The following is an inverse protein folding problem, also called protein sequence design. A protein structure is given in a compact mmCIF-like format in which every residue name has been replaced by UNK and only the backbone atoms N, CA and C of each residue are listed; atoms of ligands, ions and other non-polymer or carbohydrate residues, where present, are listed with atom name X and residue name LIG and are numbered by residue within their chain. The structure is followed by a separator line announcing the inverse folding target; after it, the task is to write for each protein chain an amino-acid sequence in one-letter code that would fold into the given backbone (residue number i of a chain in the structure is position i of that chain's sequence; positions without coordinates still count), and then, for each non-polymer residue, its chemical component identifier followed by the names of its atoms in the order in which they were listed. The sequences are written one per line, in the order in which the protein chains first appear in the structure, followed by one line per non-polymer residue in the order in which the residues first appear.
data_IF_782673434364
#
_entry.id   IF_782673434364
#
_cell.length_a   1.000
_cell.length_b   1.000
_cell.length_c   1.000
_cell.angle_alpha   90.00
_cell.angle_beta   90.00
_cell.angle_gamma   90.00
#
_symmetry.space_group_name_H-M   'P 1'
#
loop_
_entity.id
_entity.type
_entity.pdbx_description
1 polymer ?
#
# COMPACT_ATOMS: atom_id res chain seq x y z
N UNK A 1 29.91 -59.61 7.16
CA UNK A 1 29.90 -58.01 7.07
C UNK A 1 28.59 -58.00 5.78
N UNK A 2 27.72 -57.09 6.28
CA UNK A 2 26.98 -57.16 6.00
C UNK A 2 26.66 -55.39 5.51
N UNK A 3 26.96 -54.60 4.37
CA UNK A 3 27.11 -53.43 4.03
C UNK A 3 25.57 -52.72 3.94
N UNK A 4 24.91 -52.14 4.41
CA UNK A 4 23.57 -51.42 4.42
C UNK A 4 24.11 -50.51 3.81
N UNK A 5 23.77 -50.04 2.59
CA UNK A 5 23.71 -48.96 2.09
C UNK A 5 22.47 -48.10 1.95
N UNK A 6 22.70 -46.63 2.86
CA UNK A 6 21.34 -46.00 2.84
C UNK A 6 21.22 -45.02 1.85
N UNK A 7 20.38 -45.10 0.95
CA UNK A 7 20.23 -44.16 -0.36
C UNK A 7 18.94 -43.13 0.27
N UNK A 8 19.80 -41.79 0.67
CA UNK A 8 19.40 -40.96 0.74
C UNK A 8 18.68 -40.28 -0.46
N UNK A 9 16.66 -40.02 0.12
CA UNK A 9 16.07 -39.67 -1.18
C UNK A 9 15.82 -37.95 -0.78
N UNK A 10 16.75 -37.45 -2.07
CA UNK A 10 17.21 -36.20 -2.17
C UNK A 10 15.83 -36.10 -3.67
N UNK A 11 14.74 -35.48 -3.35
CA UNK A 11 14.00 -35.73 -4.56
C UNK A 11 12.82 -34.89 -4.58
N UNK A 12 12.21 -34.18 -3.56
CA UNK A 12 10.91 -33.53 -3.93
C UNK A 12 10.47 -32.12 -3.99
N UNK A 13 11.61 -30.74 -4.39
CA UNK A 13 11.74 -30.16 -4.24
C UNK A 13 11.79 -28.87 -6.02
N UNK A 14 12.06 -30.08 -6.87
CA UNK A 14 12.51 -29.72 -8.21
C UNK A 14 10.83 -29.26 -9.11
N UNK A 15 9.90 -30.27 -8.81
CA UNK A 15 8.90 -30.45 -9.41
C UNK A 15 8.05 -29.28 -9.55
N UNK A 16 7.56 -28.04 -8.18
CA UNK A 16 7.27 -27.24 -7.97
C UNK A 16 7.66 -26.12 -8.69
N UNK A 17 8.80 -25.70 -8.44
CA UNK A 17 9.53 -24.09 -9.44
C UNK A 17 9.30 -24.56 -11.36
N UNK A 18 9.23 -25.92 -11.75
CA UNK A 18 9.20 -25.81 -13.18
C UNK A 18 7.86 -25.84 -13.18
N UNK A 19 6.92 -26.06 -12.69
CA UNK A 19 5.22 -25.59 -13.06
C UNK A 19 5.15 -24.36 -12.83
N UNK A 20 5.63 -23.33 -11.62
CA UNK A 20 5.51 -22.03 -11.38
C UNK A 20 6.18 -21.25 -12.65
N UNK A 21 7.52 -21.39 -13.26
CA UNK A 21 8.10 -21.15 -14.60
C UNK A 21 7.51 -21.17 -15.97
N UNK A 22 6.63 -22.20 -15.76
CA UNK A 22 6.35 -22.40 -17.27
C UNK A 22 5.11 -21.52 -17.12
N UNK A 23 4.56 -21.97 -15.71
CA UNK A 23 2.94 -21.05 -15.78
C UNK A 23 3.21 -18.77 -16.22
N UNK A 24 4.82 -18.30 -15.66
CA UNK A 24 5.31 -17.53 -15.91
C UNK A 24 4.99 -17.20 -17.06
N UNK A 25 5.93 -18.02 -18.15
CA UNK A 25 5.95 -17.73 -19.51
C UNK A 25 4.96 -17.43 -20.43
N UNK A 26 3.84 -18.83 -19.88
CA UNK A 26 2.42 -18.66 -20.69
C UNK A 26 1.96 -17.80 -20.30
N UNK A 27 1.60 -16.85 -19.01
CA UNK A 27 1.14 -15.83 -18.94
C UNK A 27 2.25 -14.41 -19.23
N UNK A 28 2.86 -14.24 -19.38
CA UNK A 28 3.93 -13.17 -20.14
C UNK A 28 3.93 -13.44 -22.00
N UNK A 29 3.64 -14.51 -22.53
CA UNK A 29 3.76 -14.77 -23.36
C UNK A 29 1.93 -14.43 -23.64
N UNK A 30 1.42 -14.21 -23.02
CA UNK A 30 -0.44 -13.88 -23.49
C UNK A 30 -0.42 -12.37 -23.36
N UNK A 31 0.70 -11.94 -22.05
CA UNK A 31 0.44 -10.19 -21.80
C UNK A 31 1.26 -9.40 -23.05
N UNK A 32 2.26 -10.19 -23.85
CA UNK A 32 3.40 -9.96 -24.48
C UNK A 32 4.23 -9.42 -23.83
N UNK A 33 4.45 -9.17 -22.75
CA UNK A 33 5.77 -8.52 -22.08
C UNK A 33 6.22 -9.12 -20.89
N UNK A 34 7.52 -9.31 -20.08
CA UNK A 34 8.19 -9.75 -18.93
C UNK A 34 7.00 -8.98 -17.72
N UNK A 35 6.00 -8.90 -17.70
CA UNK A 35 5.25 -8.53 -16.68
C UNK A 35 4.62 -9.42 -15.43
N UNK A 36 5.16 -10.51 -15.36
CA UNK A 36 5.11 -11.24 -14.19
C UNK A 36 6.48 -11.16 -12.91
N UNK A 37 5.77 -10.57 -11.83
CA UNK A 37 6.23 -10.53 -10.82
C UNK A 37 6.73 -11.76 -9.84
N UNK A 38 6.02 -12.78 -9.34
CA UNK A 38 5.98 -13.95 -9.11
C UNK A 38 4.69 -14.85 -9.43
N UNK A 39 4.97 -15.94 -9.69
CA UNK A 39 3.76 -17.16 -9.50
C UNK A 39 4.09 -18.18 -8.44
N UNK A 40 2.52 -18.45 -7.66
CA UNK A 40 2.75 -19.53 -7.10
C UNK A 40 1.56 -20.46 -6.63
N UNK A 41 1.59 -21.54 -6.22
CA UNK A 41 0.51 -22.60 -6.26
C UNK A 41 -0.35 -22.37 -5.07
N UNK A 42 -1.54 -22.02 -5.55
CA UNK A 42 -2.86 -21.82 -4.19
C UNK A 42 -2.88 -23.32 -3.82
N UNK A 43 -3.86 -22.92 -2.50
CA UNK A 43 -4.38 -24.42 -2.16
C UNK A 43 -6.17 -24.53 -2.56
N UNK A 44 -6.66 -23.68 -3.39
CA UNK A 44 -7.99 -23.63 -4.26
C UNK A 44 -7.78 -24.11 -5.68
N UNK A 45 -8.02 -25.29 -5.70
CA UNK A 45 -8.69 -26.19 -7.03
C UNK A 45 -7.21 -25.95 -8.16
N UNK A 46 -6.77 -26.41 -7.60
CA UNK A 46 -5.42 -26.30 -8.49
C UNK A 46 -4.91 -24.80 -9.51
N UNK A 47 -5.20 -23.85 -8.83
CA UNK A 47 -5.23 -22.49 -9.28
C UNK A 47 -4.09 -22.01 -8.85
N UNK A 48 -3.38 -21.34 -9.52
CA UNK A 48 -1.86 -20.71 -9.58
C UNK A 48 -2.39 -18.92 -9.16
N UNK A 49 -1.57 -18.28 -8.38
CA UNK A 49 -1.91 -16.93 -8.25
C UNK A 49 -0.73 -16.54 -9.05
N UNK A 50 -1.13 -14.90 -9.48
CA UNK A 50 0.20 -14.35 -10.69
C UNK A 50 0.33 -13.00 -10.03
N UNK A 51 1.19 -12.64 -9.71
CA UNK A 51 1.33 -11.35 -9.37
C UNK A 51 2.11 -10.74 -10.26
N UNK A 52 1.61 -9.61 -10.49
CA UNK A 52 1.89 -8.76 -11.75
C UNK A 52 2.98 -7.52 -11.25
N UNK A 53 3.92 -7.44 -12.23
CA UNK A 53 4.98 -6.27 -11.61
C UNK A 53 4.19 -4.61 -11.37
N UNK A 54 2.91 -4.69 -11.91
CA UNK A 54 1.81 -3.39 -11.63
C UNK A 54 1.36 -4.09 -10.15
N UNK A 55 1.40 -4.82 -9.74
CA UNK A 55 0.99 -5.30 -8.31
C UNK A 55 -0.51 -5.93 -8.47
N UNK A 56 -1.39 -6.11 -9.67
CA UNK A 56 -2.31 -6.53 -9.61
C UNK A 56 -2.15 -8.23 -9.58
N UNK A 57 -3.05 -8.75 -8.45
CA UNK A 57 -3.19 -10.87 -8.59
C UNK A 57 -4.17 -11.29 -9.63
N UNK A 58 -3.61 -11.62 -10.22
CA UNK A 58 -4.57 -12.81 -11.20
C UNK A 58 -4.76 -14.25 -10.69
N UNK A 59 -5.68 -15.03 -11.13
CA UNK A 59 -5.53 -16.48 -11.31
C UNK A 59 -5.57 -17.25 -12.68
N UNK A 60 -4.82 -18.39 -12.46
CA UNK A 60 -4.85 -19.18 -13.79
C UNK A 60 -4.96 -20.69 -13.26
N UNK A 61 -5.07 -21.75 -14.14
CA UNK A 61 -4.28 -23.37 -13.95
C UNK A 61 -2.87 -23.27 -14.40
N UNK A 62 -2.60 -24.56 -14.35
CA UNK A 62 -1.23 -24.69 -14.69
C UNK A 62 -0.67 -24.76 -15.87
N UNK A 63 -1.25 -24.57 -17.21
CA UNK A 63 -1.38 -24.52 -18.25
C UNK A 63 -1.94 -22.84 -18.74
N UNK A 64 -1.99 -21.86 -17.87
CA UNK A 64 -2.31 -20.98 -18.33
C UNK A 64 -3.46 -20.37 -19.38
N UNK A 65 -4.26 -21.44 -19.57
CA UNK A 65 -5.40 -21.41 -19.97
C UNK A 65 -6.18 -20.46 -20.30
N UNK A 66 -6.73 -20.15 -19.28
CA UNK A 66 -7.56 -19.26 -19.00
C UNK A 66 -6.79 -17.67 -18.19
N UNK A 67 -7.36 -16.83 -17.81
CA UNK A 67 -7.29 -15.71 -16.45
C UNK A 67 -8.21 -15.35 -15.81
N UNK A 68 -7.83 -15.61 -14.79
CA UNK A 68 -9.91 -14.82 -13.88
C UNK A 68 -8.70 -13.52 -12.95
N UNK A 69 -9.51 -12.60 -13.35
CA UNK A 69 -9.45 -11.02 -12.61
C UNK A 69 -10.44 -11.32 -11.79
N UNK A 70 -10.30 -11.07 -10.35
CA UNK A 70 -11.04 -11.67 -9.64
C UNK A 70 -10.74 -11.96 -8.20
N UNK A 71 -11.79 -12.30 -7.47
CA UNK A 71 -11.57 -12.75 -6.07
C UNK A 71 -11.78 -14.08 -5.59
N UNK A 72 -10.84 -14.92 -4.87
CA UNK A 72 -11.15 -16.15 -4.10
C UNK A 72 -11.27 -15.96 -2.74
N UNK A 73 -12.87 -16.21 -2.46
CA UNK A 73 -13.57 -16.16 -1.19
C UNK A 73 -13.64 -18.22 -0.63
N UNK A 74 -12.81 -18.57 0.49
CA UNK A 74 -12.88 -19.34 1.41
C UNK A 74 -14.18 -19.22 1.77
N UNK A 75 -15.01 -20.59 0.97
CA UNK A 75 -16.32 -20.28 1.25
C UNK A 75 -16.58 -21.11 3.18
N UNK A 76 -15.36 -21.48 3.80
CA UNK A 76 -15.50 -22.79 4.93
C UNK A 76 -14.96 -21.50 6.33
N UNK A 77 -14.24 -20.60 5.55
CA UNK A 77 -13.72 -19.07 6.50
C UNK A 77 -14.96 -17.71 6.26
N UNK A 78 -15.37 -18.19 4.95
CA UNK A 78 -15.52 -16.36 5.08
C UNK A 78 -14.61 -15.28 4.60
N UNK A 79 -13.60 -15.78 4.54
CA UNK A 79 -12.15 -15.11 3.99
C UNK A 79 -11.99 -14.72 2.46
N UNK A 80 -11.81 -13.18 2.75
CA UNK A 80 -11.25 -13.12 0.90
C UNK A 80 -9.86 -13.33 1.11
N UNK A 81 -9.15 -14.14 0.50
CA UNK A 81 -7.95 -14.55 0.66
C UNK A 81 -7.36 -14.05 -0.43
N UNK A 82 -7.82 -13.48 -1.74
CA UNK A 82 -7.56 -12.25 -2.47
C UNK A 82 -7.05 -11.27 -1.62
N UNK A 83 -8.11 -10.37 -1.02
CA UNK A 83 -8.00 -8.72 -0.31
C UNK A 83 -6.80 -9.44 0.95
N UNK A 84 -6.93 -10.74 1.42
CA UNK A 84 -5.87 -10.47 2.39
C UNK A 84 -3.92 -10.88 1.41
N UNK A 85 -3.98 -11.34 0.59
CA UNK A 85 -2.90 -11.78 -0.18
C UNK A 85 -2.38 -10.24 -1.07
N UNK A 86 -3.54 -9.23 -1.63
CA UNK A 86 -3.08 -8.06 -2.17
C UNK A 86 -2.48 -6.87 -0.59
N UNK A 87 -3.08 -6.96 0.35
CA UNK A 87 -2.79 -6.19 1.80
C UNK A 87 -1.53 -6.83 1.93
N UNK A 88 -0.91 -8.22 2.11
CA UNK A 88 0.69 -8.67 2.18
C UNK A 88 1.56 -7.90 1.46
N UNK A 89 1.44 -8.15 0.10
CA UNK A 89 1.97 -7.90 -0.95
C UNK A 89 2.01 -6.13 -1.19
N UNK A 90 0.85 -5.36 -0.45
CA UNK A 90 1.11 -3.74 -0.50
C UNK A 90 1.40 -3.05 0.54
N UNK A 91 1.79 -4.07 1.81
CA UNK A 91 2.57 -3.95 3.18
C UNK A 91 4.08 -3.00 2.86
N UNK A 92 4.31 -2.19 3.44
CA UNK A 92 5.77 -1.70 3.58
C UNK A 92 6.33 -1.74 4.40
N UNK A 93 7.84 -2.02 5.01
CA UNK A 93 8.23 -1.82 6.46
C UNK A 93 8.54 0.63 6.73
N UNK A 94 7.47 0.11 7.64
CA UNK A 94 6.84 1.68 7.99
C UNK A 94 7.94 2.29 8.20
N UNK A 95 8.99 1.43 8.80
CA UNK A 95 10.76 2.02 9.71
C UNK A 95 11.87 2.72 8.41
N UNK A 96 10.64 2.25 7.03
CA UNK A 96 11.88 2.75 6.09
C UNK A 96 11.30 4.36 5.46
N UNK A 97 9.84 4.31 6.16
CA UNK A 97 9.41 5.78 5.75
C UNK A 97 10.32 7.08 6.44
N UNK A 98 10.74 7.90 5.07
CA UNK A 98 11.23 9.47 5.42
C UNK A 98 10.42 10.29 6.08
N UNK A 99 10.18 10.13 7.81
CA UNK A 99 9.43 10.80 8.11
C UNK A 99 9.66 12.27 8.19
N UNK A 100 10.85 12.81 7.99
CA UNK A 100 10.96 13.99 8.18
C UNK A 100 10.67 14.72 7.16
N UNK A 101 10.08 14.24 5.61
CA UNK A 101 9.67 14.92 4.57
C UNK A 101 8.24 15.12 4.77
N UNK A 102 7.33 14.30 5.80
CA UNK A 102 5.75 14.51 6.36
C UNK A 102 5.46 15.91 7.57
N UNK A 103 4.61 16.19 7.26
CA UNK A 103 4.22 16.82 8.20
C UNK A 103 3.85 16.11 9.21
N UNK A 104 4.37 16.26 10.57
CA UNK A 104 3.81 15.70 11.89
C UNK A 104 3.23 16.07 12.33
N UNK A 105 1.88 15.49 12.70
CA UNK A 105 0.94 15.85 13.71
C UNK A 105 0.82 15.08 15.09
N UNK A 106 0.70 15.40 16.30
CA UNK A 106 0.70 14.71 17.80
C UNK A 106 -0.61 14.92 18.15
N UNK A 107 -1.31 14.31 18.66
CA UNK A 107 -2.88 14.16 19.22
C UNK A 107 -3.13 13.45 20.35
N UNK A 108 -3.25 13.80 21.58
CA UNK A 108 -3.25 13.42 22.55
C UNK A 108 -1.84 12.61 23.09
N UNK A 109 -2.03 11.34 23.56
CA UNK A 109 -0.36 11.21 23.76
C UNK A 109 0.27 10.24 22.62
N UNK A 110 -0.54 10.84 21.68
CA UNK A 110 0.24 10.32 20.12
C UNK A 110 1.11 8.91 19.89
N UNK A 111 0.73 7.66 20.69
CA UNK A 111 1.55 6.42 20.93
C UNK A 111 1.11 5.42 19.79
N UNK A 112 -0.41 5.66 19.01
CA UNK A 112 -0.56 4.78 17.97
C UNK A 112 -0.28 5.77 16.69
N UNK A 113 0.66 5.36 15.77
CA UNK A 113 1.33 6.02 14.55
C UNK A 113 0.79 5.29 13.44
N UNK A 114 0.16 6.70 12.46
CA UNK A 114 -0.08 6.17 10.72
C UNK A 114 0.99 7.08 10.03
N UNK A 115 1.21 7.21 8.91
CA UNK A 115 1.48 7.91 7.64
C UNK A 115 0.43 8.03 6.87
N UNK A 116 -0.06 9.28 5.74
CA UNK A 116 -0.79 8.86 5.08
C UNK A 116 -0.38 10.09 3.96
N UNK A 117 -0.37 9.21 2.59
CA UNK A 117 0.00 10.01 1.35
C UNK A 117 -1.37 11.11 0.25
N UNK A 118 -1.23 12.22 0.79
CA UNK A 118 -2.23 13.00 0.51
C UNK A 118 -2.11 14.19 -0.20
N UNK A 119 -3.37 14.52 -1.44
CA UNK A 119 -3.55 15.61 -2.00
C UNK A 119 -4.12 17.00 -1.40
N UNK A 120 -4.15 18.04 -1.26
CA UNK A 120 -4.46 19.28 -1.11
C UNK A 120 -5.66 19.18 -1.76
N UNK A 121 -5.73 19.12 -2.95
CA UNK A 121 -7.12 19.18 -3.79
C UNK A 121 -8.24 17.85 -3.75
N UNK A 122 -7.59 16.72 -2.89
CA UNK A 122 -8.16 15.00 -3.03
C UNK A 122 -9.72 15.65 -2.36
N UNK A 123 -10.96 15.29 -2.99
CA UNK A 123 -12.10 15.29 -1.90
C UNK A 123 -11.88 14.22 -0.76
N UNK A 124 -11.48 13.08 -1.21
CA UNK A 124 -11.57 11.94 -0.39
C UNK A 124 -10.19 12.54 1.10
N UNK A 125 -9.55 12.88 0.87
CA UNK A 125 -8.33 13.48 1.82
C UNK A 125 -8.89 14.66 2.60
N UNK A 126 -9.80 15.78 1.94
CA UNK A 126 -10.75 16.29 3.20
C UNK A 126 -11.88 15.80 3.86
N UNK A 127 -11.60 14.54 3.55
CA UNK A 127 -12.93 13.88 3.95
C UNK A 127 -12.01 13.25 5.33
N UNK A 128 -11.02 12.64 4.98
CA UNK A 128 -10.16 11.96 5.70
C UNK A 128 -10.11 12.76 6.88
N UNK A 129 -9.05 14.22 6.61
CA UNK A 129 -8.73 15.00 7.52
C UNK A 129 -9.51 15.60 8.45
N UNK A 130 -11.01 15.49 8.15
CA UNK A 130 -12.69 15.77 9.41
C UNK A 130 -12.47 14.66 10.17
N UNK A 131 -13.07 13.35 9.05
CA UNK A 131 -12.13 12.16 10.10
C UNK A 131 -11.20 12.23 11.54
N UNK A 132 -9.86 12.32 10.90
CA UNK A 132 -8.42 12.42 11.67
C UNK A 132 -9.12 13.54 12.45
N UNK A 133 -9.61 14.51 12.24
CA UNK A 133 -9.78 15.49 13.78
C UNK A 133 -10.58 15.31 14.90
N UNK A 134 -11.41 14.04 14.79
CA UNK A 134 -11.91 13.55 15.55
C UNK A 134 -11.24 12.69 16.18
N UNK A 135 -10.09 11.58 15.84
CA UNK A 135 -9.49 11.01 16.79
C UNK A 135 -8.55 11.57 17.86
N UNK A 136 -8.23 10.98 19.33
CA UNK A 136 -6.93 11.27 19.61
C UNK A 136 -5.83 10.10 19.86
N UNK A 137 -5.26 10.21 20.49
CA UNK A 137 -3.96 9.63 21.11
C UNK A 137 -3.47 9.09 19.82
N UNK A 138 -3.40 9.86 18.63
CA UNK A 138 -2.49 9.32 17.43
C UNK A 138 -1.21 10.24 16.91
N UNK A 139 -0.47 9.63 16.37
CA UNK A 139 0.66 10.52 15.53
C UNK A 139 0.39 10.41 14.33
N UNK A 140 0.03 11.13 13.32
CA UNK A 140 -0.35 11.48 11.99
C UNK A 140 0.90 11.91 11.10
N UNK A 141 1.76 11.23 10.25
CA UNK A 141 2.71 11.74 9.43
C UNK A 141 2.12 11.68 7.84
N UNK A 142 1.59 13.39 7.93
CA UNK A 142 1.08 12.97 6.29
C UNK A 142 2.25 14.21 5.24
N UNK A 143 2.71 12.91 4.10
CA UNK A 143 3.31 13.28 2.59
C UNK A 143 2.76 13.74 1.93
N UNK A 144 2.75 15.15 2.03
CA UNK A 144 2.58 15.69 0.44
C UNK A 144 2.36 15.52 -0.78
N UNK A 145 1.51 14.61 -1.33
CA UNK A 145 1.31 13.85 -2.94
C UNK A 145 0.46 14.51 -3.62
N UNK A 146 1.03 15.37 -4.10
CA UNK A 146 0.46 16.06 -5.19
C UNK A 146 0.17 15.84 -6.37
N UNK A 147 -0.76 14.52 -6.91
CA UNK A 147 -0.57 14.40 -8.15
C UNK A 147 -2.09 14.69 -9.41
N UNK A 148 -2.68 15.51 -8.55
CA UNK A 148 -4.18 15.32 -9.57
C UNK A 148 -4.22 16.66 -9.84
N UNK A 149 -3.77 17.78 -9.60
CA UNK A 149 -3.44 19.37 -10.57
C UNK A 149 -2.22 19.89 -9.89
N UNK A 150 -1.68 20.59 -11.00
CA UNK A 150 -0.85 22.06 -10.72
C UNK A 150 -0.91 22.46 -9.88
N UNK A 151 -2.13 22.83 -9.66
CA UNK A 151 -2.35 23.65 -8.04
C UNK A 151 -2.65 22.80 -6.81
N UNK A 152 -2.23 21.85 -6.91
CA UNK A 152 -1.99 20.44 -6.07
C UNK A 152 -0.48 20.92 -5.65
N UNK A 153 0.25 20.79 -6.41
CA UNK A 153 1.92 21.21 -6.07
C UNK A 153 1.78 22.52 -5.51
N UNK A 154 1.22 23.67 -6.34
CA UNK A 154 1.33 24.93 -5.86
C UNK A 154 1.04 25.20 -4.04
N UNK A 155 -0.40 24.46 -3.98
CA UNK A 155 -0.90 24.09 -2.57
C UNK A 155 -0.12 23.63 -1.64
N UNK A 156 0.83 22.19 -1.75
CA UNK A 156 1.75 21.78 -0.89
C UNK A 156 2.70 22.46 -1.22
N UNK A 157 3.37 23.04 -1.66
CA UNK A 157 4.43 23.78 -1.82
C UNK A 157 4.38 25.02 -0.84
N UNK A 158 3.18 25.97 -0.83
CA UNK A 158 3.07 26.41 0.17
C UNK A 158 2.83 26.05 1.55
N UNK A 159 1.93 25.43 1.96
CA UNK A 159 1.78 24.25 2.71
C UNK A 159 2.86 23.98 3.30
N UNK A 160 4.09 23.18 2.57
CA UNK A 160 5.14 22.88 3.34
C UNK A 160 6.13 23.84 3.54
N UNK A 161 6.61 25.26 3.13
CA UNK A 161 7.39 26.59 3.33
C UNK A 161 6.34 27.28 4.29
N UNK A 162 5.09 27.03 4.69
CA UNK A 162 4.64 27.76 6.11
C UNK A 162 5.51 27.33 7.17
N UNK A 163 5.42 27.95 8.10
CA UNK A 163 5.93 28.23 9.66
C UNK A 163 5.42 27.37 10.67
N UNK A 164 3.99 26.97 10.57
CA UNK A 164 3.53 25.84 10.73
C UNK A 164 2.47 25.01 10.07
N UNK A 165 3.51 24.01 9.46
CA UNK A 165 2.98 23.46 8.25
C UNK A 165 1.80 22.65 8.52
N UNK A 166 1.57 21.77 9.97
CA UNK A 166 0.60 20.76 10.77
C UNK A 166 -0.73 22.33 10.89
N UNK A 167 -0.68 23.54 11.20
CA UNK A 167 -1.48 24.06 11.17
C UNK A 167 -2.38 24.35 9.98
N UNK A 168 -1.36 25.02 8.90
CA UNK A 168 -1.61 25.21 7.46
C UNK A 168 -2.65 24.40 6.52
N UNK A 169 -1.77 22.76 7.14
CA UNK A 169 -2.43 21.84 6.33
C UNK A 169 -4.04 22.05 6.74
N UNK A 170 -3.97 21.60 8.39
CA UNK A 170 -5.59 21.50 9.04
C UNK A 170 -6.40 22.73 8.35
N UNK A 171 -6.15 23.63 8.77
CA UNK A 171 -6.68 25.23 8.18
C UNK A 171 -7.43 25.14 6.22
N UNK A 172 -6.44 24.10 5.81
CA UNK A 172 -6.59 23.68 4.17
C UNK A 172 -7.93 22.51 4.43
N UNK A 173 -6.99 21.18 4.81
CA UNK A 173 -8.00 20.02 4.95
C UNK A 173 -9.26 20.26 5.13
N UNK A 174 -9.56 20.81 6.44
CA UNK A 174 -11.05 20.57 7.11
C UNK A 174 -11.89 22.17 6.74
N UNK A 175 -11.08 23.07 6.98
CA UNK A 175 -11.70 24.35 6.86
C UNK A 175 -11.63 25.04 5.65
N UNK A 176 -11.14 24.73 4.11
CA UNK A 176 -10.92 25.10 3.34
C UNK A 176 -10.59 26.88 3.49
N UNK A 177 -9.09 27.08 4.33
CA UNK A 177 -8.74 28.08 4.31
C UNK A 177 -7.74 27.98 3.43
N UNK A 178 -7.10 29.03 2.37
CA UNK A 178 -6.85 28.62 0.81
C UNK A 178 -5.22 29.21 1.29
N UNK A 179 -3.81 28.32 1.56
CA UNK A 179 -2.59 28.45 2.10
C UNK A 179 -2.00 29.64 1.64
N UNK A 180 -1.70 30.64 2.18
CA UNK A 180 -0.78 31.75 1.71
C UNK A 180 0.16 31.35 0.48
N UNK A 181 0.44 31.92 0.12
CA UNK A 181 1.74 32.14 -0.53
C UNK A 181 3.41 31.96 0.14
N UNK A 182 4.44 31.15 0.32
CA UNK A 182 5.56 30.96 1.02
C UNK A 182 6.22 30.15 0.26
N UNK A 183 7.91 30.63 0.33
CA UNK A 183 8.59 30.28 -0.45
C UNK A 183 9.60 29.46 -0.07
N UNK A 184 10.61 28.70 -0.25
CA UNK A 184 11.04 27.53 1.14
C UNK A 184 12.08 26.41 -0.02
N UNK A 185 12.68 25.81 0.28
CA UNK A 185 13.24 24.32 -0.21
C UNK A 185 11.86 23.43 -0.18
N UNK A 186 11.56 23.21 -1.50
CA UNK A 186 10.68 22.16 -1.49
C UNK A 186 10.75 20.88 -2.34
N UNK A 187 11.92 20.70 -1.98
CA UNK A 187 12.77 19.51 -2.66
C UNK A 187 12.15 18.05 -1.57
N UNK A 188 11.19 18.22 -0.59
CA UNK A 188 10.31 17.15 -0.26
C UNK A 188 9.30 16.98 -0.12
N UNK A 189 8.83 17.68 -0.84
CA UNK A 189 7.23 17.61 -1.67
C UNK A 189 7.67 16.95 -3.28
N UNK A 190 8.74 17.18 -3.76
CA UNK A 190 9.21 16.00 -5.15
C UNK A 190 9.59 15.01 -4.44
N UNK A 191 10.20 14.92 -3.76
CA UNK A 191 10.79 13.45 -3.21
C UNK A 191 9.60 12.48 -2.90
N UNK A 192 8.02 13.29 -2.25
CA UNK A 192 7.29 12.91 -1.34
C UNK A 192 6.46 12.17 -2.74
N UNK A 193 6.46 12.06 -4.21
CA UNK A 193 6.04 12.52 -5.10
C UNK A 193 6.69 10.95 -5.34
N UNK A 194 8.10 11.31 -5.92
CA UNK A 194 9.15 10.00 -5.98
C UNK A 194 8.52 9.08 -5.61
N UNK A 195 9.06 8.86 -3.80
CA UNK A 195 8.47 7.93 -2.67
C UNK A 195 6.80 7.27 -3.15
N UNK A 196 6.23 8.07 -3.19
CA UNK A 196 4.82 7.42 -3.83
C UNK A 196 4.80 6.66 -4.98
N UNK A 197 5.65 6.91 -5.92
CA UNK A 197 5.17 6.39 -7.08
C UNK A 197 6.09 4.94 -6.69
N UNK A 198 7.18 5.21 -5.87
CA UNK A 198 8.11 4.00 -5.78
C UNK A 198 7.31 2.68 -4.87
N UNK A 199 6.08 3.63 -3.96
CA UNK A 199 5.37 2.42 -3.33
C UNK A 199 4.18 2.41 -3.70
N UNK A 200 4.04 2.36 -5.23
CA UNK A 200 2.85 2.37 -6.23
C UNK A 200 1.43 2.50 -5.88
N UNK A 201 1.44 4.16 -5.31
CA UNK A 201 0.17 4.42 -5.11
C UNK A 201 0.08 5.14 -5.95
N UNK A 202 -1.51 4.68 -6.38
CA UNK A 202 -2.29 4.96 -7.12
C UNK A 202 -3.55 6.33 -7.52
N UNK A 203 -3.53 6.62 -5.96
CA UNK A 203 -4.51 7.68 -5.57
C UNK A 203 -4.54 7.62 -4.31
N UNK A 204 -4.97 9.00 -3.80
CA UNK A 204 -5.22 9.81 -2.67
C UNK A 204 -6.62 9.59 -1.79
N UNK A 205 -6.66 9.62 -0.22
CA UNK A 205 -5.76 9.03 0.24
C UNK A 205 -5.15 7.71 0.26
N UNK A 206 -3.67 7.64 0.68
CA UNK A 206 -3.52 6.13 0.65
C UNK A 206 -2.68 6.58 2.51
N UNK A 207 -3.51 5.54 3.51
CA UNK A 207 -2.73 5.76 4.80
C UNK A 207 -1.84 4.05 4.95
N UNK A 208 -1.00 4.42 5.83
CA UNK A 208 0.14 3.52 5.67
C UNK A 208 -0.03 3.28 7.71
N UNK A 209 -0.50 2.10 8.84
CA UNK A 209 -0.42 1.82 9.62
C UNK A 209 0.68 1.13 10.14
N UNK A 210 1.29 1.31 11.46
CA UNK A 210 2.80 1.45 12.06
C UNK A 210 3.48 -0.15 11.58
N UNK A 211 2.16 -1.00 11.62
CA UNK A 211 2.61 -2.65 10.55
C UNK A 211 3.31 -3.04 9.10
N UNK A 212 3.02 -1.86 8.96
CA UNK A 212 3.40 -1.88 7.01
C UNK A 212 2.05 -1.91 6.45
N UNK A 213 0.83 -1.94 6.75
CA UNK A 213 -0.74 -2.36 6.65
C UNK A 213 -0.92 -1.26 6.14
N UNK A 214 -1.48 -0.99 4.54
CA UNK A 214 -1.54 -0.34 3.25
C UNK A 214 -3.28 -0.19 3.47
N UNK A 215 -3.69 0.91 3.63
CA UNK A 215 -5.10 0.93 3.16
C UNK A 215 -5.07 2.23 2.06
N UNK A 216 -5.92 1.86 0.70
CA UNK A 216 -6.43 2.60 -0.61
C UNK A 216 -7.38 3.45 -0.01
N UNK A 217 -7.30 4.71 -0.20
CA UNK A 217 -8.86 5.23 0.31
C UNK A 217 -8.92 5.64 1.26
N UNK A 218 -10.27 6.45 1.34
CA UNK A 218 -10.93 6.77 2.39
C UNK A 218 -11.37 5.81 3.54
N UNK A 219 -10.90 6.05 4.99
CA UNK A 219 -12.20 4.94 6.01
C UNK A 219 -12.19 6.25 7.03
N UNK A 220 -13.60 6.15 7.49
CA UNK A 220 -14.15 6.23 8.60
C UNK A 220 -13.27 6.36 9.61
N UNK A 221 -13.76 7.65 10.81
CA UNK A 221 -12.66 7.26 12.07
C UNK A 221 -12.71 6.27 13.05
N UNK A 222 -14.05 5.61 12.93
CA UNK A 222 -14.36 4.12 13.62
C UNK A 222 -13.72 3.05 12.98
N UNK A 223 -13.71 2.81 11.77
CA UNK A 223 -13.10 1.43 10.85
C UNK A 223 -11.27 1.96 11.19
N UNK A 224 -11.07 2.96 10.93
CA UNK A 224 -9.37 3.61 11.15
C UNK A 224 -8.67 3.01 12.29
N UNK A 225 -9.74 3.49 13.40
CA UNK A 225 -9.31 2.80 15.15
C UNK A 225 -9.21 1.74 14.98
N UNK A 226 -10.37 0.40 14.55
CA UNK A 226 -10.21 -0.99 14.30
C UNK A 226 -9.15 -1.28 13.96
N UNK A 227 -8.95 -0.62 12.74
CA UNK A 227 -7.50 -1.16 11.80
C UNK A 227 -6.12 -1.19 12.32
N UNK A 228 -6.08 0.01 13.17
CA UNK A 228 -5.03 1.11 13.97
C UNK A 228 -4.88 -0.27 15.27
N UNK A 229 -5.95 -0.86 15.80
CA UNK A 229 -6.28 -1.24 17.18
C UNK A 229 -5.53 -3.12 16.56
N UNK A 230 -6.21 -3.66 15.26
CA UNK A 230 -5.14 -4.77 14.86
C UNK A 230 -4.05 -4.45 14.44
N UNK A 231 -3.22 -3.54 14.15
CA UNK A 231 -1.56 -3.63 13.39
C UNK A 231 -1.11 -3.53 14.66
N UNK A 232 -1.91 -3.29 16.13
CA UNK A 232 -0.74 -2.89 17.45
C UNK A 232 -0.74 -4.41 18.20
N UNK A 233 -0.76 -5.48 17.82
CA UNK A 233 -0.59 -6.84 17.57
C UNK A 233 0.11 -7.38 17.37
#
# INVERSE_FOLDING_TARGET
MKVLLAILALGLTAGAYANEDAVKKAVEGFVGAAAVDSVAKTSYGGLYEVVLKSGELVYTDEKASFIIDGRVIDTRTRKDVTQERLAKLSAIDFSTLPLSQAIKQVKGNGKRVMATFEDPNCAYCKRLGKELAQMSDVTIYTFLYPILTPDSTTKSNNIWCAKDKAKVWNDWIVDAKVPATASCDTAAVEKNVALGHKLRISGTPTIFLADGTRIGGFLPAAELEKAMAAATK
#
